data_IF_699505298382
#
_entry.id   IF_699505298382
#
_cell.length_a   1.000
_cell.length_b   1.000
_cell.length_c   1.000
_cell.angle_alpha   90.00
_cell.angle_beta   90.00
_cell.angle_gamma   90.00
#
_symmetry.space_group_name_H-M   'P 1'
#
loop_
_entity.id
_entity.type
_entity.pdbx_description
1 polymer ?
#
# COMPACT_ATOMS: atom_id res chain seq x y z
N UNK A 1 -36.87 41.68 25.91
CA UNK A 1 -37.27 41.23 25.35
C UNK A 1 -35.56 41.71 24.13
N UNK A 2 -34.83 40.49 24.59
CA UNK A 2 -34.62 39.12 24.11
C UNK A 2 -33.32 38.36 24.49
N UNK A 3 -33.53 37.53 25.43
CA UNK A 3 -33.49 36.29 25.46
C UNK A 3 -32.53 35.37 24.53
N UNK A 4 -31.70 34.88 25.47
CA UNK A 4 -30.77 34.01 25.66
C UNK A 4 -30.65 32.64 24.24
N UNK A 5 -29.04 32.47 23.73
CA UNK A 5 -29.16 31.29 23.86
C UNK A 5 -27.06 30.97 23.79
N UNK A 6 -27.00 30.04 24.81
CA UNK A 6 -25.36 29.38 24.79
C UNK A 6 -24.75 28.84 23.44
N UNK A 7 -23.87 28.99 23.08
CA UNK A 7 -22.87 27.86 22.74
C UNK A 7 -21.45 27.54 22.88
N UNK A 8 -21.28 26.68 24.02
CA UNK A 8 -19.67 26.54 24.98
C UNK A 8 -18.94 26.03 23.21
N UNK A 9 -18.37 26.94 22.91
CA UNK A 9 -16.96 26.78 22.37
C UNK A 9 -15.93 26.01 23.61
N UNK A 10 -15.47 25.03 22.99
CA UNK A 10 -14.35 24.05 23.98
C UNK A 10 -13.17 24.40 23.83
N UNK A 11 -12.71 25.76 24.40
CA UNK A 11 -11.40 26.21 24.42
C UNK A 11 -10.77 25.46 25.11
N UNK A 12 -9.66 24.78 24.35
CA UNK A 12 -8.72 23.59 24.63
C UNK A 12 -7.46 24.33 24.34
N UNK A 13 -6.81 24.87 25.36
CA UNK A 13 -5.38 25.65 24.77
C UNK A 13 -5.30 26.70 24.42
N UNK A 14 -5.00 27.82 25.06
CA UNK A 14 -4.78 29.06 24.33
C UNK A 14 -3.00 29.26 24.67
N UNK A 15 -2.42 29.37 23.70
CA UNK A 15 -1.07 29.68 23.91
C UNK A 15 -0.49 30.81 23.10
N UNK A 16 0.24 32.32 23.17
CA UNK A 16 0.07 33.57 22.92
C UNK A 16 1.20 33.91 22.33
N UNK A 17 2.12 32.74 21.60
CA UNK A 17 3.25 33.15 20.98
C UNK A 17 3.74 32.24 19.88
N UNK A 18 2.71 31.62 19.38
CA UNK A 18 3.11 31.12 17.80
C UNK A 18 2.25 30.99 16.98
N UNK A 19 2.52 32.55 16.12
CA UNK A 19 1.92 32.43 14.54
C UNK A 19 1.93 30.84 13.89
N UNK A 20 1.36 30.00 14.48
CA UNK A 20 1.39 28.51 13.47
C UNK A 20 -0.02 28.28 12.77
N UNK A 21 0.20 29.63 11.63
CA UNK A 21 -0.77 29.01 10.75
C UNK A 21 0.15 28.60 9.72
N UNK A 22 0.75 27.60 10.00
CA UNK A 22 1.24 26.82 9.35
C UNK A 22 0.55 25.76 8.31
N UNK A 23 -0.35 26.08 7.40
CA UNK A 23 -1.60 25.73 6.89
C UNK A 23 -1.77 24.26 7.31
N UNK A 24 -2.79 23.95 8.02
CA UNK A 24 -3.52 22.61 8.87
C UNK A 24 -3.18 21.47 7.45
N UNK A 25 -3.61 22.17 6.30
CA UNK A 25 -3.68 20.88 5.25
C UNK A 25 -1.95 20.41 4.86
N UNK A 26 -0.76 20.86 5.72
CA UNK A 26 0.60 20.98 5.21
C UNK A 26 0.55 19.85 6.51
N UNK A 27 0.33 19.81 7.70
CA UNK A 27 0.58 19.29 9.07
C UNK A 27 -0.29 17.85 8.82
N UNK A 28 -1.49 17.75 8.03
CA UNK A 28 -2.75 16.60 7.68
C UNK A 28 -1.60 15.81 6.34
N UNK A 29 -1.04 16.21 5.96
CA UNK A 29 -0.04 15.52 4.64
C UNK A 29 0.58 15.01 5.55
N UNK A 30 1.46 16.16 5.85
CA UNK A 30 2.89 15.19 6.64
C UNK A 30 2.66 13.88 7.64
N UNK A 31 1.69 14.41 8.30
CA UNK A 31 1.01 13.50 9.41
C UNK A 31 0.43 11.94 8.71
N UNK A 32 -0.20 12.15 7.33
CA UNK A 32 -0.17 11.09 6.35
C UNK A 32 1.13 10.66 5.76
N UNK A 33 2.23 11.00 5.71
CA UNK A 33 3.27 10.88 4.96
C UNK A 33 4.17 9.84 6.40
N UNK A 34 3.71 10.51 7.45
CA UNK A 34 4.68 9.96 8.59
C UNK A 34 4.15 9.06 8.91
N UNK A 35 2.88 8.11 9.08
CA UNK A 35 2.25 7.06 9.00
C UNK A 35 2.45 6.16 8.15
N UNK A 36 2.84 6.26 6.68
CA UNK A 36 3.68 5.69 5.64
C UNK A 36 4.91 5.56 5.68
N UNK A 37 5.32 6.49 6.50
CA UNK A 37 6.90 6.13 6.69
C UNK A 37 7.10 4.73 7.89
N UNK A 38 6.30 5.23 8.75
CA UNK A 38 6.26 4.57 10.16
C UNK A 38 5.93 3.19 9.86
N UNK A 39 5.03 3.13 9.09
CA UNK A 39 4.55 1.84 8.77
C UNK A 39 5.73 1.29 7.59
N UNK A 40 6.22 1.70 6.61
CA UNK A 40 7.60 0.97 5.75
C UNK A 40 8.72 0.85 6.93
N UNK A 41 8.91 1.09 7.78
CA UNK A 41 10.17 1.10 8.54
C UNK A 41 9.62 0.21 9.01
N UNK A 42 8.10 -0.30 9.62
CA UNK A 42 8.08 -1.09 10.62
C UNK A 42 8.08 -2.62 9.81
N UNK A 43 7.50 -2.58 8.48
CA UNK A 43 7.41 -3.90 7.73
C UNK A 43 8.74 -3.96 7.39
N UNK A 44 9.93 -2.85 7.10
CA UNK A 44 11.16 -3.17 7.13
C UNK A 44 12.00 -3.99 8.29
N UNK A 45 11.00 -3.42 8.99
CA UNK A 45 12.55 -3.95 10.83
C UNK A 45 11.63 -5.03 10.66
N UNK A 46 10.18 -5.73 10.57
CA UNK A 46 9.91 -6.98 10.91
C UNK A 46 10.59 -8.23 9.87
N UNK A 47 10.98 -7.72 8.56
CA UNK A 47 11.95 -8.94 7.37
C UNK A 47 13.04 -8.73 7.67
N UNK A 48 14.02 -7.73 8.64
CA UNK A 48 15.19 -7.72 8.66
C UNK A 48 15.35 -8.82 9.90
N UNK A 49 14.47 -8.34 10.84
CA UNK A 49 14.36 -8.73 12.34
C UNK A 49 14.46 -10.39 12.61
N UNK A 50 13.93 -11.09 11.90
CA UNK A 50 13.74 -12.71 12.16
C UNK A 50 12.80 -12.79 13.76
N UNK A 51 12.32 -12.21 13.87
CA UNK A 51 11.34 -12.46 15.22
C UNK A 51 11.18 -13.31 15.30
N UNK A 52 11.07 -13.75 16.90
CA UNK A 52 10.57 -14.60 17.60
C UNK A 52 9.00 -15.08 17.12
N UNK A 53 8.09 -16.04 17.39
CA UNK A 53 7.11 -16.10 16.87
C UNK A 53 5.81 -15.64 17.95
N UNK A 54 6.55 -15.10 18.95
CA UNK A 54 5.27 -14.31 19.65
C UNK A 54 5.33 -12.97 19.55
N UNK A 55 6.40 -12.22 18.76
CA UNK A 55 6.33 -11.12 18.81
C UNK A 55 5.68 -10.82 17.18
N UNK A 56 5.71 -12.45 16.10
CA UNK A 56 4.52 -11.98 14.97
C UNK A 56 3.31 -11.20 15.37
N UNK A 57 2.72 -11.92 16.47
CA UNK A 57 1.13 -11.34 16.59
C UNK A 57 1.27 -10.02 17.33
N UNK A 58 2.10 -9.73 18.08
CA UNK A 58 2.41 -8.10 18.56
C UNK A 58 2.41 -6.93 17.03
N UNK A 59 3.51 -7.71 16.04
CA UNK A 59 3.23 -6.84 14.97
C UNK A 59 2.29 -6.83 13.57
N UNK A 60 1.48 -7.57 14.15
CA UNK A 60 0.41 -8.06 13.44
C UNK A 60 -0.63 -6.72 13.73
N UNK A 61 -0.78 -7.06 15.16
CA UNK A 61 -1.66 -6.11 15.87
C UNK A 61 -1.46 -4.49 15.64
N UNK A 62 -0.10 -4.09 15.32
CA UNK A 62 0.49 -2.79 15.54
C UNK A 62 0.20 -2.13 13.80
N UNK A 63 0.38 -3.36 12.77
CA UNK A 63 0.30 -3.39 11.63
C UNK A 63 -1.17 -3.07 11.41
N UNK A 64 -2.14 -3.13 11.70
CA UNK A 64 -3.86 -3.83 12.11
C UNK A 64 -4.11 -1.81 12.45
N UNK A 65 -3.56 -1.28 13.98
CA UNK A 65 -3.57 -0.34 14.39
C UNK A 65 -3.11 1.28 13.13
N UNK A 66 -1.93 0.77 12.73
CA UNK A 66 -1.37 1.72 11.56
C UNK A 66 -2.16 1.79 10.64
N UNK A 67 -2.63 0.70 9.75
CA UNK A 67 -3.61 0.85 8.65
C UNK A 67 -5.46 1.77 9.34
N UNK A 68 -5.61 0.88 10.53
CA UNK A 68 -6.90 1.67 10.99
C UNK A 68 -6.52 3.18 11.36
N UNK A 69 -5.78 3.63 11.38
CA UNK A 69 -5.37 4.83 12.25
C UNK A 69 -5.14 5.42 10.55
N UNK A 70 -4.39 5.18 9.73
CA UNK A 70 -4.38 5.64 8.36
C UNK A 70 -5.64 5.76 7.63
N UNK A 71 -6.75 4.42 7.49
CA UNK A 71 -8.16 4.94 7.01
C UNK A 71 -8.70 5.88 7.82
N UNK A 72 -8.67 5.92 8.62
CA UNK A 72 -9.14 7.26 9.40
C UNK A 72 -9.04 8.30 9.47
N UNK A 73 -7.98 9.19 9.04
CA UNK A 73 -7.46 9.62 8.60
C UNK A 73 -7.60 10.23 7.40
N UNK A 74 -7.44 9.39 6.25
CA UNK A 74 -7.71 9.52 4.64
C UNK A 74 -9.37 9.59 4.63
N UNK A 75 -9.93 9.29 5.53
CA UNK A 75 -11.52 9.12 5.47
C UNK A 75 -11.95 10.54 5.84
N UNK A 76 -10.91 11.42 6.98
CA UNK A 76 -11.49 12.96 7.26
C UNK A 76 -11.42 13.70 6.39
N UNK A 77 -9.93 13.57 6.30
CA UNK A 77 -9.12 14.17 4.51
C UNK A 77 -9.82 14.46 3.29
N UNK A 78 -10.26 13.22 3.10
CA UNK A 78 -10.84 12.88 1.68
C UNK A 78 -12.65 13.56 2.03
N UNK A 79 -13.39 13.78 3.06
CA UNK A 79 -14.93 14.22 2.79
C UNK A 79 -14.39 16.02 3.11
N UNK A 80 -13.43 16.58 3.50
CA UNK A 80 -12.86 18.01 3.19
C UNK A 80 -12.37 18.49 1.41
N UNK A 81 -12.65 17.45 0.15
CA UNK A 81 -12.25 17.48 -1.19
C UNK A 81 -13.77 16.92 -2.43
N UNK A 82 -14.32 17.71 -2.62
CA UNK A 82 -15.30 17.62 -3.35
C UNK A 82 -15.08 17.47 -5.37
N UNK A 83 -14.95 16.57 -5.76
CA UNK A 83 -14.82 16.20 -7.52
C UNK A 83 -13.80 15.36 -7.50
N UNK A 84 -12.75 15.49 -8.30
CA UNK A 84 -11.86 14.33 -8.64
C UNK A 84 -10.67 14.17 -7.78
N UNK A 85 -10.39 14.58 -7.10
CA UNK A 85 -9.40 14.78 -6.27
C UNK A 85 -9.76 13.96 -4.91
N UNK A 86 -11.30 14.10 -4.15
CA UNK A 86 -12.08 12.82 -3.78
C UNK A 86 -12.08 11.92 -4.40
N UNK A 87 -12.61 11.68 -5.50
CA UNK A 87 -12.31 10.36 -6.20
C UNK A 87 -10.94 9.67 -6.26
N UNK A 88 -9.79 10.10 -6.30
CA UNK A 88 -8.75 9.60 -5.87
C UNK A 88 -8.34 9.02 -4.73
N UNK A 89 -8.69 10.08 -3.64
CA UNK A 89 -8.76 9.79 -1.82
C UNK A 89 -10.04 8.72 -2.36
N UNK A 90 -10.85 8.60 -2.09
CA UNK A 90 -11.68 7.02 -1.91
C UNK A 90 -11.25 5.75 -2.71
N UNK A 91 -10.62 5.99 -3.85
CA UNK A 91 -9.85 4.35 -4.60
C UNK A 91 -9.08 4.68 -3.59
N UNK A 92 -8.16 4.97 -2.62
CA UNK A 92 -7.19 5.07 -2.14
C UNK A 92 -7.67 4.32 -0.22
N UNK A 93 -8.59 5.08 -0.16
CA UNK A 93 -9.50 4.32 0.91
C UNK A 93 -10.05 3.03 0.77
N UNK A 94 -10.50 2.84 -0.31
CA UNK A 94 -10.90 1.25 -0.32
C UNK A 94 -9.85 -0.01 -0.52
N UNK A 95 -8.35 0.81 -0.86
CA UNK A 95 -6.94 -0.44 -0.78
C UNK A 95 -6.64 -0.35 0.81
N UNK A 96 -6.87 0.71 1.14
CA UNK A 96 -6.53 0.48 2.76
C UNK A 96 -7.29 0.27 3.49
N UNK A 97 -8.65 -0.21 3.26
CA UNK A 97 -9.45 -0.94 3.98
C UNK A 97 -9.18 -2.64 3.81
N UNK A 98 -8.98 -2.70 2.59
CA UNK A 98 -8.56 -4.20 2.36
C UNK A 98 -7.46 -4.20 2.40
N UNK A 99 -6.21 -3.80 2.57
CA UNK A 99 -5.24 -3.82 3.65
C UNK A 99 -5.87 -4.44 5.16
N UNK A 100 -6.34 -3.08 5.71
CA UNK A 100 -6.26 -4.05 7.07
C UNK A 100 -7.05 -4.97 7.46
N UNK A 101 -8.03 -5.28 6.43
CA UNK A 101 -8.73 -6.28 6.63
C UNK A 101 -7.65 -7.42 6.61
N UNK A 102 -6.94 -7.80 6.03
CA UNK A 102 -5.88 -8.65 5.36
C UNK A 102 -4.90 -8.75 6.74
N UNK A 103 -4.14 -7.54 7.37
CA UNK A 103 -3.79 -7.27 8.27
C UNK A 103 -4.39 -8.29 9.10
N UNK A 104 -5.87 -8.08 9.42
CA UNK A 104 -6.53 -8.51 10.78
C UNK A 104 -6.62 -9.91 10.17
N UNK A 105 -6.43 -10.44 9.34
CA UNK A 105 -6.76 -11.73 8.87
C UNK A 105 -5.13 -12.87 9.58
N UNK A 106 -3.84 -11.96 8.71
CA UNK A 106 -2.87 -12.42 9.02
C UNK A 106 -2.31 -12.59 10.13
N UNK A 107 -2.86 -11.39 11.29
CA UNK A 107 -2.49 -11.38 12.67
C UNK A 107 -3.90 -12.60 13.20
N UNK A 108 -5.02 -13.12 12.86
CA UNK A 108 -5.52 -14.02 13.45
C UNK A 108 -5.39 -15.82 13.09
N UNK A 109 -4.54 -15.68 11.67
CA UNK A 109 -4.11 -16.38 11.16
C UNK A 109 -2.54 -16.63 10.57
N UNK A 110 -1.69 -16.71 10.97
CA UNK A 110 -0.22 -16.31 10.58
C UNK A 110 0.46 -17.29 9.63
N UNK A 111 -0.05 -18.77 9.89
CA UNK A 111 -0.08 -19.86 9.15
C UNK A 111 -0.94 -19.26 7.31
N UNK A 112 -1.66 -18.65 7.22
CA UNK A 112 -1.81 -18.51 5.82
C UNK A 112 -1.10 -17.57 5.15
N UNK A 113 -0.22 -18.16 4.02
CA UNK A 113 1.15 -17.91 2.93
C UNK A 113 0.05 -16.99 2.11
N UNK A 114 -1.57 -17.36 1.77
CA UNK A 114 -2.08 -16.60 0.75
C UNK A 114 -2.44 -14.86 1.34
N UNK A 115 -2.82 -15.22 2.38
CA UNK A 115 -3.00 -13.76 2.96
C UNK A 115 -2.59 -13.17 3.08
N UNK A 116 -1.05 -13.53 3.28
CA UNK A 116 0.08 -12.74 3.77
C UNK A 116 0.70 -12.22 2.50
N UNK A 117 0.62 -12.66 0.96
CA UNK A 117 1.15 -12.33 -0.58
C UNK A 117 -0.36 -11.39 -0.58
N UNK A 118 -1.47 -11.60 -0.31
CA UNK A 118 -2.37 -10.47 -0.70
C UNK A 118 -1.98 -9.43 -0.18
N UNK A 119 -1.89 -9.41 0.86
CA UNK A 119 -1.30 -8.45 2.07
C UNK A 119 -0.15 -7.08 1.47
N UNK A 120 0.47 -8.27 1.20
CA UNK A 120 1.94 -7.66 0.52
C UNK A 120 1.59 -6.81 -0.57
N UNK A 121 1.16 -7.60 -1.59
CA UNK A 121 0.22 -6.82 -2.89
C UNK A 121 -0.33 -5.58 -2.62
N UNK A 122 -1.44 -5.43 -1.41
CA UNK A 122 -2.13 -4.36 -1.82
C UNK A 122 -1.21 -3.28 -0.60
N UNK A 123 -0.50 -3.56 -0.13
CA UNK A 123 0.59 -2.80 0.36
C UNK A 123 1.21 -2.17 -0.84
N UNK A 124 1.97 -3.01 -1.87
CA UNK A 124 2.95 -2.32 -2.84
C UNK A 124 1.92 -1.35 -3.71
N UNK A 125 0.63 -1.69 -3.89
CA UNK A 125 -0.46 -1.33 -4.54
C UNK A 125 -0.93 0.46 -4.35
N UNK A 126 -1.20 0.06 -3.03
CA UNK A 126 -1.65 1.69 -2.11
C UNK A 126 -0.18 2.38 -2.26
N UNK A 127 0.58 2.38 -2.13
CA UNK A 127 2.49 2.77 -2.32
C UNK A 127 1.96 3.62 -3.78
N UNK A 128 2.24 2.67 -4.90
CA UNK A 128 2.15 2.40 -6.07
C UNK A 128 0.79 3.88 -6.33
N UNK A 129 -0.42 3.54 -6.00
CA UNK A 129 -1.47 4.39 -6.12
C UNK A 129 -1.35 5.89 -5.80
N UNK A 130 0.06 5.49 -4.49
CA UNK A 130 -0.45 7.19 -3.96
C UNK A 130 1.07 7.73 -4.64
N UNK A 131 1.75 7.65 -5.35
CA UNK A 131 2.46 8.41 -6.59
C UNK A 131 2.16 8.92 -7.70
N UNK A 132 1.09 7.53 -8.06
CA UNK A 132 0.04 8.50 -8.99
C UNK A 132 -0.61 8.99 -8.91
N UNK A 133 -1.25 9.26 -8.19
CA UNK A 133 -1.79 10.29 -7.37
C UNK A 133 -1.27 11.73 -7.80
N UNK A 134 -0.07 11.75 -6.78
CA UNK A 134 0.39 12.74 -6.04
C UNK A 134 1.05 13.50 -8.35
N UNK A 135 1.41 12.42 -9.41
CA UNK A 135 1.67 12.51 -10.40
C UNK A 135 0.40 13.55 -10.89
N UNK A 136 -0.54 12.76 -10.87
CA UNK A 136 -2.13 13.25 -11.82
C UNK A 136 -2.43 14.62 -11.43
N UNK A 137 -2.37 14.31 -9.64
CA UNK A 137 -2.85 16.04 -9.00
C UNK A 137 -2.09 17.40 -9.04
N UNK A 138 -0.62 17.07 -9.46
CA UNK A 138 0.42 18.05 -8.62
C UNK A 138 0.96 18.38 -10.38
N UNK A 139 0.87 17.32 -10.68
CA UNK A 139 1.87 17.65 -12.74
C UNK A 139 0.46 18.48 -13.16
N UNK A 140 0.53 19.87 -13.85
CA UNK A 140 -0.35 20.25 -14.49
C UNK A 140 -0.48 18.90 -16.21
N UNK A 141 0.93 18.50 -16.53
CA UNK A 141 1.39 17.74 -17.80
C UNK A 141 -0.45 16.90 -17.76
N UNK A 142 -0.38 16.27 -16.83
CA UNK A 142 -0.94 14.61 -16.68
C UNK A 142 -2.64 15.44 -16.15
N UNK A 143 -2.82 16.42 -15.93
CA UNK A 143 -4.35 16.76 -15.82
C UNK A 143 -5.49 16.57 -16.90
N UNK A 144 -6.61 15.97 -16.54
CA UNK A 144 -7.60 15.79 -17.65
C UNK A 144 -8.18 16.35 -18.58
N UNK A 145 -8.29 16.75 -19.68
CA UNK A 145 -8.86 17.62 -20.50
C UNK A 145 -9.98 18.42 -19.71
N UNK A 146 -9.61 19.50 -19.68
CA UNK A 146 -11.44 20.43 -19.12
C UNK A 146 -11.27 20.21 -17.77
N UNK A 147 -10.26 19.77 -16.58
CA UNK A 147 -10.20 19.98 -15.59
C UNK A 147 -8.68 21.46 -15.46
N UNK A 148 -8.97 22.03 -14.94
CA UNK A 148 -7.68 23.52 -14.73
C UNK A 148 -7.13 23.18 -12.57
N UNK A 149 -5.57 23.36 -12.88
CA UNK A 149 -5.55 23.24 -11.21
C UNK A 149 -5.50 24.91 -11.55
N UNK A 150 -6.20 25.22 -10.61
CA UNK A 150 -6.09 26.63 -9.73
C UNK A 150 -4.71 27.18 -8.98
N UNK A 151 -4.16 28.45 -9.26
CA UNK A 151 -2.96 28.52 -8.95
C UNK A 151 -2.55 28.75 -7.20
N UNK A 152 -3.68 27.52 -5.96
CA UNK A 152 -3.17 27.28 -4.82
C UNK A 152 -4.16 26.30 -4.17
N UNK A 153 -4.95 25.81 -4.93
CA UNK A 153 -6.01 24.72 -4.62
C UNK A 153 -6.57 23.61 -5.29
N UNK A 154 -6.87 22.70 -4.98
CA UNK A 154 -7.13 21.04 -5.67
C UNK A 154 -8.11 21.36 -7.10
N UNK A 155 -7.44 20.72 -7.92
CA UNK A 155 -8.10 20.22 -9.07
C UNK A 155 -9.60 20.07 -9.64
N UNK A 156 -10.15 21.30 -10.30
CA UNK A 156 -11.11 21.44 -10.01
C UNK A 156 -11.70 21.49 -11.73
N UNK A 157 -12.84 20.52 -12.42
CA UNK A 157 -13.01 20.62 -13.49
C UNK A 157 -14.16 21.76 -14.17
N UNK A 158 -14.48 22.11 -15.12
CA UNK A 158 -15.31 23.21 -15.26
C UNK A 158 -16.65 23.01 -15.70
N UNK A 159 -17.05 21.62 -16.02
CA UNK A 159 -17.80 20.64 -16.26
C UNK A 159 -18.00 19.58 -15.16
N UNK A 160 -19.49 19.10 -15.76
CA UNK A 160 -20.41 17.67 -15.03
C UNK A 160 -19.62 16.49 -15.77
N UNK A 161 -19.67 16.74 -17.32
CA UNK A 161 -19.08 15.77 -18.21
C UNK A 161 -17.60 15.73 -18.04
N UNK A 162 -16.78 16.44 -17.68
CA UNK A 162 -15.21 16.72 -17.53
C UNK A 162 -14.59 15.68 -16.70
N UNK A 163 -15.74 16.60 -15.49
CA UNK A 163 -15.44 15.45 -13.99
C UNK A 163 -15.60 14.22 -14.39
N UNK A 164 -17.02 13.68 -14.41
CA UNK A 164 -17.36 12.09 -15.18
C UNK A 164 -16.07 11.46 -15.75
N UNK A 165 -15.75 12.28 -16.80
CA UNK A 165 -14.64 11.76 -17.69
C UNK A 165 -13.35 11.39 -17.38
N UNK A 166 -13.25 12.34 -15.90
CA UNK A 166 -11.61 12.53 -15.08
C UNK A 166 -11.27 11.11 -14.17
N UNK A 167 -12.73 10.56 -12.98
CA UNK A 167 -13.18 9.96 -12.41
C UNK A 167 -13.15 8.60 -13.34
N UNK A 168 -13.87 8.21 -14.46
CA UNK A 168 -13.58 7.11 -15.28
C UNK A 168 -12.06 6.76 -15.85
N UNK A 169 -11.37 7.76 -15.77
CA UNK A 169 -10.09 7.83 -16.50
C UNK A 169 -9.27 7.61 -14.83
N UNK A 170 -9.82 8.03 -14.12
CA UNK A 170 -8.94 7.58 -12.65
C UNK A 170 -9.40 5.70 -12.42
N UNK A 171 -10.32 5.18 -12.80
CA UNK A 171 -10.81 4.25 -12.33
C UNK A 171 -9.93 3.19 -13.48
N UNK A 172 -10.23 3.91 -14.95
CA UNK A 172 -9.14 3.07 -15.59
C UNK A 172 -7.46 3.20 -15.08
N UNK A 173 -6.88 3.68 -14.80
CA UNK A 173 -5.41 4.13 -14.16
C UNK A 173 -5.97 3.26 -13.30
N UNK A 174 -6.41 2.90 -11.87
CA UNK A 174 -6.33 1.59 -10.76
C UNK A 174 -6.38 0.43 -11.49
N UNK A 175 -7.36 0.54 -12.20
CA UNK A 175 -7.17 -1.24 -12.81
C UNK A 175 -6.26 -1.67 -13.61
N UNK A 176 -6.02 -0.73 -14.44
CA UNK A 176 -3.96 -1.04 -15.16
C UNK A 176 -2.99 -1.09 -13.90
N UNK A 177 -3.08 0.21 -12.99
CA UNK A 177 -1.78 -0.50 -11.81
C UNK A 177 -2.09 -1.76 -11.23
N UNK A 178 -3.01 -2.37 -10.74
CA UNK A 178 -3.38 -2.87 -10.10
C UNK A 178 -3.01 -4.54 -11.40
N UNK A 179 -3.32 -4.13 -12.47
CA UNK A 179 -3.33 -5.32 -13.12
C UNK A 179 -1.38 -5.08 -13.68
N UNK A 180 -1.00 -4.40 -13.71
CA UNK A 180 0.51 -4.51 -13.68
C UNK A 180 1.10 -5.53 -12.80
N UNK A 181 1.04 -5.22 -11.26
CA UNK A 181 1.22 -5.02 -10.27
C UNK A 181 0.80 -7.21 -10.17
N UNK A 182 -0.46 -7.59 -10.44
CA UNK A 182 -0.56 -8.59 -10.03
C UNK A 182 0.03 -9.45 -11.15
N UNK A 183 0.86 -9.20 -12.44
CA UNK A 183 0.96 -9.83 -14.24
C UNK A 183 2.44 -9.95 -13.35
N UNK A 184 3.01 -8.63 -12.80
CA UNK A 184 4.63 -8.47 -12.03
C UNK A 184 5.12 -9.72 -10.93
N UNK A 185 3.72 -9.53 -10.17
CA UNK A 185 3.70 -10.84 -9.16
C UNK A 185 3.97 -12.44 -9.65
N UNK A 186 3.05 -12.50 -10.59
CA UNK A 186 3.06 -13.93 -11.33
C UNK A 186 3.86 -14.59 -12.10
N UNK A 187 4.47 -13.33 -12.43
CA UNK A 187 5.78 -13.45 -13.23
C UNK A 187 7.10 -14.05 -12.26
N UNK A 188 7.26 -13.27 -11.31
CA UNK A 188 8.20 -13.77 -10.65
C UNK A 188 7.62 -14.54 -9.45
N UNK A 189 6.67 -15.31 -9.29
CA UNK A 189 5.97 -16.67 -9.09
C UNK A 189 6.22 -17.96 -9.92
N UNK A 190 6.06 -17.27 -10.94
CA UNK A 190 6.43 -18.66 -12.32
C UNK A 190 7.96 -18.63 -12.11
N UNK A 191 8.66 -17.32 -12.39
CA UNK A 191 10.35 -17.71 -12.79
C UNK A 191 10.71 -18.33 -11.38
N UNK A 192 10.33 -17.91 -10.34
CA UNK A 192 10.77 -18.98 -8.77
C UNK A 192 10.81 -20.16 -8.80
N UNK A 193 9.24 -20.55 -9.44
CA UNK A 193 8.84 -22.00 -9.26
C UNK A 193 9.53 -22.82 -10.59
N UNK A 194 10.39 -21.83 -11.07
CA UNK A 194 11.13 -22.91 -12.42
C UNK A 194 12.42 -23.05 -11.72
N UNK A 195 13.18 -21.82 -11.68
CA UNK A 195 14.52 -22.06 -10.92
C UNK A 195 14.23 -23.03 -9.68
N UNK A 196 13.48 -23.34 -8.71
CA UNK A 196 12.98 -24.18 -7.63
C UNK A 196 13.24 -25.60 -8.53
N UNK A 197 12.34 -26.18 -9.27
CA UNK A 197 12.16 -26.96 -10.38
C UNK A 197 13.74 -27.64 -10.65
N UNK A 198 14.10 -26.42 -11.65
CA UNK A 198 15.93 -26.75 -12.18
C UNK A 198 16.67 -27.04 -11.09
N UNK A 199 17.14 -26.56 -9.87
CA UNK A 199 17.82 -26.69 -9.29
C UNK A 199 17.38 -27.89 -8.25
N UNK A 200 16.40 -28.34 -8.21
CA UNK A 200 15.78 -29.81 -7.92
C UNK A 200 16.15 -30.88 -9.26
N UNK A 201 16.29 -30.71 -10.00
CA UNK A 201 16.49 -31.75 -10.97
C UNK A 201 18.47 -31.68 -11.02
N UNK A 202 18.71 -30.54 -10.77
CA UNK A 202 20.80 -30.35 -10.97
C UNK A 202 21.11 -31.32 -9.43
N UNK A 203 20.33 -31.13 -8.52
CA UNK A 203 20.42 -31.83 -7.26
C UNK A 203 20.27 -33.96 -7.40
N UNK A 204 19.01 -33.60 -7.93
CA UNK A 204 18.89 -35.38 -8.13
C UNK A 204 19.86 -35.92 -9.15
N UNK A 205 20.44 -35.19 -10.26
CA UNK A 205 21.41 -35.73 -11.45
C UNK A 205 22.83 -35.54 -10.18
N UNK A 206 23.12 -34.77 -9.43
CA UNK A 206 24.35 -35.07 -8.53
C UNK A 206 24.23 -36.03 -7.70
N UNK A 207 23.43 -36.40 -7.28
CA UNK A 207 23.13 -37.46 -6.68
C UNK A 207 23.42 -38.81 -7.17
N UNK A 208 23.00 -38.91 -8.19
CA UNK A 208 23.08 -40.23 -9.26
C UNK A 208 24.75 -40.35 -9.72
N UNK A 209 24.97 -39.14 -10.00
CA UNK A 209 26.46 -39.22 -10.43
C UNK A 209 27.78 -39.85 -9.49
N UNK A 210 27.23 -38.99 -7.92
CA UNK A 210 28.21 -39.49 -6.87
C UNK A 210 27.88 -41.08 -6.75
N UNK A 211 26.90 -41.45 -6.55
CA UNK A 211 26.64 -42.66 -6.48
C UNK A 211 26.97 -43.77 -7.58
N UNK A 212 26.72 -43.48 -8.68
CA UNK A 212 27.74 -44.09 -9.72
C UNK A 212 29.31 -44.19 -9.88
N UNK A 213 29.82 -43.26 -8.71
CA UNK A 213 31.34 -43.20 -8.87
C UNK A 213 31.73 -44.14 -7.74
N UNK A 214 30.77 -44.40 -7.00
CA UNK A 214 30.83 -45.34 -5.51
C UNK A 214 30.46 -46.95 -5.57
N UNK A 215 30.12 -47.43 -6.65
CA UNK A 215 30.39 -48.10 -6.98
C UNK A 215 31.48 -48.94 -7.92
N UNK A 216 32.48 -49.65 -6.78
CA UNK A 216 34.02 -49.94 -7.84
C UNK A 216 33.78 -50.90 -9.08
N UNK A 217 33.81 -50.38 -10.00
CA UNK A 217 33.64 -51.12 -11.17
C UNK A 217 34.49 -52.19 -11.48
N UNK A 218 34.06 -52.87 -10.86
CA UNK A 218 35.12 -55.05 -11.37
C UNK A 218 34.78 -55.06 -12.48
N UNK A 219 35.54 -54.37 -13.33
CA UNK A 219 35.93 -54.93 -14.65
C UNK A 219 36.39 -56.82 -14.37
N UNK A 220 35.83 -57.51 -14.39
CA UNK A 220 35.84 -59.21 -14.62
C UNK A 220 35.87 -58.51 -16.26
N UNK A 221 37.94 -58.75 -16.43
CA UNK A 221 37.96 -58.88 -17.98
C UNK A 221 37.82 -60.41 -18.44
N UNK A 222 36.80 -61.22 -19.19
CA UNK A 222 36.16 -62.62 -19.37
C UNK A 222 38.02 -63.32 -19.57
N UNK A 223 37.30 -64.75 -19.05
CA UNK A 223 38.21 -65.85 -19.16
C UNK A 223 38.83 -66.13 -20.87
#
# INVERSE_FOLDING_TARGET
MELQNSDQVIQFIDFPSLHLSFKLHNVEHATMFLHLTVFACFALLAEISNLPEILHGILGILATSIFGQELFLLHYHSTDHVGLEGHYHWLLQLVVFISLMLALVVTCFPSCFPAALVLSISVVFQGVWFMNMGFNLWFPHFVPQGCVTQSSEAVMCQTDEADLRAQAMANLQFSWVLAAILILVAGISVIFARNRADRSLLSKYEQLQSRGRDIPVTINCLK
#
